data_IF_801523865356
#
_entry.id   IF_801523865356
#
_cell.length_a   1.000
_cell.length_b   1.000
_cell.length_c   1.000
_cell.angle_alpha   90.00
_cell.angle_beta   90.00
_cell.angle_gamma   90.00
#
_symmetry.space_group_name_H-M   'P 1'
#
loop_
_entity.id
_entity.type
_entity.pdbx_description
1 polymer ?
#
# COMPACT_ATOMS: atom_id res chain seq x y z
N UNK A 1 -1.24 17.38 -35.11
CA UNK A 1 0.17 17.62 -35.59
C UNK A 1 -0.24 18.79 -36.44
N UNK A 2 0.22 19.95 -36.66
CA UNK A 2 -0.18 20.68 -38.04
C UNK A 2 1.89 20.60 -38.33
N UNK A 3 2.02 20.25 -39.45
CA UNK A 3 2.94 20.24 -40.32
C UNK A 3 4.13 19.03 -40.47
N UNK A 4 3.90 18.10 -39.92
CA UNK A 4 4.30 16.53 -39.68
C UNK A 4 3.58 15.74 -40.70
N UNK A 5 3.68 15.22 -41.83
CA UNK A 5 3.37 14.09 -42.54
C UNK A 5 4.13 12.75 -42.40
N UNK A 6 3.07 11.94 -42.27
CA UNK A 6 3.87 10.61 -42.06
C UNK A 6 5.05 9.87 -43.22
N UNK A 7 4.71 10.52 -44.15
CA UNK A 7 5.64 10.45 -45.33
C UNK A 7 7.12 10.90 -45.11
N UNK A 8 7.15 11.87 -44.47
CA UNK A 8 8.32 12.73 -44.29
C UNK A 8 9.19 12.38 -43.30
N UNK A 9 8.41 10.99 -42.50
CA UNK A 9 9.33 10.70 -41.49
C UNK A 9 9.66 9.62 -42.16
N UNK A 10 8.78 8.63 -42.86
CA UNK A 10 9.53 7.41 -43.75
C UNK A 10 10.84 7.88 -44.80
N UNK A 11 10.26 8.97 -45.03
CA UNK A 11 11.63 9.37 -45.92
C UNK A 11 13.08 10.25 -45.37
N UNK A 12 12.74 10.07 -43.92
CA UNK A 12 13.93 10.62 -43.40
C UNK A 12 14.16 12.02 -43.26
N UNK A 13 13.43 12.98 -43.19
CA UNK A 13 13.37 13.94 -43.67
C UNK A 13 13.75 14.76 -42.12
N UNK A 14 15.72 15.07 -42.02
CA UNK A 14 15.61 15.72 -40.85
C UNK A 14 15.00 16.66 -39.79
N UNK A 15 14.66 17.45 -40.60
CA UNK A 15 13.90 18.86 -40.11
C UNK A 15 12.43 18.37 -39.38
N UNK A 16 12.26 17.12 -40.14
CA UNK A 16 10.71 16.77 -39.20
C UNK A 16 10.71 15.91 -38.45
N UNK A 17 11.91 14.77 -38.10
CA UNK A 17 11.82 13.86 -37.57
C UNK A 17 12.45 14.96 -35.99
N UNK A 18 13.10 16.08 -36.13
CA UNK A 18 14.01 16.57 -35.39
C UNK A 18 12.62 17.37 -34.65
N UNK A 19 11.99 18.21 -35.70
CA UNK A 19 10.94 18.61 -35.47
C UNK A 19 9.66 17.70 -34.20
N UNK A 20 9.34 16.38 -34.34
CA UNK A 20 8.84 15.67 -34.30
C UNK A 20 9.29 15.34 -32.54
N UNK A 21 10.99 14.75 -32.86
CA UNK A 21 11.34 14.84 -31.22
C UNK A 21 11.03 15.75 -30.14
N UNK A 22 11.42 16.84 -30.53
CA UNK A 22 11.07 18.13 -29.70
C UNK A 22 9.98 18.71 -29.24
N UNK A 23 8.66 17.77 -30.16
CA UNK A 23 7.77 17.72 -29.94
C UNK A 23 7.29 16.81 -28.98
N UNK A 24 7.88 15.45 -28.64
CA UNK A 24 8.06 14.59 -27.69
C UNK A 24 8.71 14.63 -26.31
N UNK A 25 9.92 15.84 -26.81
CA UNK A 25 10.85 16.16 -25.35
C UNK A 25 9.90 17.45 -24.89
N UNK A 26 9.04 18.12 -25.53
CA UNK A 26 8.24 19.31 -24.76
C UNK A 26 6.79 18.89 -24.00
N UNK A 27 6.57 18.02 -24.41
CA UNK A 27 5.46 17.25 -24.18
C UNK A 27 5.50 16.61 -22.95
N UNK A 28 6.31 15.63 -22.92
CA UNK A 28 6.86 14.67 -21.98
C UNK A 28 7.61 14.45 -20.84
N UNK A 29 8.85 15.59 -21.30
CA UNK A 29 10.31 15.67 -20.49
C UNK A 29 9.69 17.34 -20.45
N UNK A 30 9.34 18.50 -20.38
CA UNK A 30 9.56 19.41 -20.15
C UNK A 30 7.95 19.92 -19.87
N UNK A 31 7.01 19.17 -20.54
CA UNK A 31 5.82 19.96 -19.49
C UNK A 31 5.62 18.67 -18.32
N UNK A 32 5.85 17.97 -17.90
CA UNK A 32 5.50 17.45 -16.95
C UNK A 32 6.74 18.14 -15.54
N UNK A 33 7.85 18.32 -15.87
CA UNK A 33 8.53 19.28 -15.11
C UNK A 33 7.71 20.77 -14.65
N UNK A 34 7.20 21.37 -16.03
CA UNK A 34 6.29 22.38 -15.71
C UNK A 34 5.10 22.23 -14.75
N UNK A 35 4.55 20.91 -15.16
CA UNK A 35 3.22 20.66 -14.19
C UNK A 35 3.83 20.55 -12.69
N UNK A 36 5.18 20.31 -12.00
CA UNK A 36 5.93 19.75 -11.14
C UNK A 36 5.81 21.16 -9.87
N UNK A 37 6.22 21.95 -11.19
CA UNK A 37 6.36 23.99 -10.92
C UNK A 37 5.38 24.23 -10.22
N UNK A 38 4.37 24.51 -10.83
CA UNK A 38 3.28 24.60 -10.73
C UNK A 38 2.41 24.41 -9.19
N UNK A 39 2.78 23.38 -8.70
CA UNK A 39 1.88 22.60 -7.58
C UNK A 39 2.53 23.36 -6.38
N UNK A 40 3.99 24.49 -6.71
CA UNK A 40 4.10 25.60 -5.44
C UNK A 40 3.70 27.11 -5.40
N UNK A 41 2.87 27.45 -6.82
CA UNK A 41 2.46 28.50 -7.14
C UNK A 41 0.89 28.78 -6.64
N UNK A 42 0.91 28.96 -5.40
CA UNK A 42 -0.92 29.76 -5.23
C UNK A 42 -0.61 31.14 -5.44
N UNK A 43 -0.28 31.68 -6.43
CA UNK A 43 -0.39 32.94 -6.71
C UNK A 43 -1.15 33.70 -7.97
N UNK A 44 -2.11 33.89 -8.04
CA UNK A 44 -3.95 33.95 -8.96
C UNK A 44 -3.22 34.30 -10.19
N UNK A 45 -3.36 34.16 -11.49
CA UNK A 45 -3.72 34.96 -12.33
C UNK A 45 -4.05 33.83 -13.06
N UNK A 46 -5.75 33.67 -13.92
CA UNK A 46 -6.67 33.04 -14.34
C UNK A 46 -6.05 33.12 -15.88
N UNK A 47 -5.33 31.50 -16.73
CA UNK A 47 -5.89 31.38 -18.01
C UNK A 47 -6.20 30.15 -18.15
N UNK A 48 -7.17 29.84 -17.79
CA UNK A 48 -8.09 28.12 -18.22
C UNK A 48 -7.72 28.99 -20.02
N UNK A 49 -7.42 28.02 -20.89
CA UNK A 49 -7.45 27.92 -22.27
C UNK A 49 -6.39 28.80 -23.10
N UNK A 50 -4.92 28.57 -22.82
CA UNK A 50 -4.03 29.12 -23.63
C UNK A 50 -3.35 27.91 -24.24
N UNK A 51 -3.18 27.72 -25.21
CA UNK A 51 -2.62 26.46 -26.25
C UNK A 51 -1.16 26.73 -25.39
N UNK A 52 -0.47 25.51 -24.76
CA UNK A 52 0.58 24.91 -24.62
C UNK A 52 1.94 25.13 -25.92
N UNK A 53 2.41 25.90 -25.33
CA UNK A 53 3.26 26.37 -26.41
C UNK A 53 4.69 26.63 -25.95
N UNK A 54 5.63 26.22 -26.80
CA UNK A 54 7.47 26.11 -26.37
C UNK A 54 7.73 27.56 -25.72
N UNK A 55 6.95 28.58 -26.53
CA UNK A 55 7.36 29.91 -25.09
C UNK A 55 6.70 29.87 -24.11
N UNK A 56 5.57 29.25 -23.45
CA UNK A 56 4.96 29.10 -22.30
C UNK A 56 6.60 28.26 -21.17
N UNK A 57 6.75 27.38 -22.18
CA UNK A 57 7.50 26.33 -21.58
C UNK A 57 9.04 27.13 -21.13
N UNK A 58 9.28 27.88 -21.84
CA UNK A 58 10.36 28.57 -21.80
C UNK A 58 10.83 29.60 -21.02
N UNK A 59 9.22 30.45 -21.13
CA UNK A 59 8.74 31.34 -19.90
C UNK A 59 9.41 30.90 -18.27
N UNK A 60 7.89 29.69 -18.22
CA UNK A 60 7.96 29.07 -16.74
C UNK A 60 9.90 28.85 -16.37
N UNK A 61 10.17 28.09 -17.07
CA UNK A 61 11.80 27.89 -16.44
C UNK A 61 12.80 28.81 -16.44
N UNK A 62 12.62 29.76 -17.29
CA UNK A 62 13.17 31.17 -17.13
C UNK A 62 12.91 31.88 -15.73
N UNK A 63 11.76 31.96 -14.99
CA UNK A 63 11.30 31.92 -14.18
C UNK A 63 11.54 31.33 -12.85
N UNK A 64 11.50 29.96 -12.40
CA UNK A 64 12.17 29.36 -12.40
C UNK A 64 13.55 29.67 -11.96
N UNK A 65 14.14 29.95 -12.46
CA UNK A 65 15.97 29.67 -12.92
C UNK A 65 16.15 31.48 -12.13
N UNK A 66 15.48 31.94 -12.74
CA UNK A 66 15.80 33.80 -11.77
C UNK A 66 15.61 33.26 -10.03
N UNK A 67 14.49 32.49 -10.10
CA UNK A 67 13.72 32.26 -8.19
C UNK A 67 15.11 31.25 -7.75
N UNK A 68 15.54 30.67 -8.53
CA UNK A 68 16.45 29.56 -7.77
C UNK A 68 18.07 30.54 -7.67
N UNK A 69 18.14 30.92 -8.81
CA UNK A 69 19.52 31.86 -8.68
C UNK A 69 19.43 32.77 -7.54
N UNK A 70 18.16 33.87 -7.48
CA UNK A 70 17.98 34.99 -6.78
C UNK A 70 18.21 34.24 -4.89
N UNK A 71 18.30 33.08 -4.39
CA UNK A 71 18.09 32.21 -3.33
C UNK A 71 18.96 32.27 -2.98
N UNK A 72 20.82 32.33 -3.68
CA UNK A 72 22.24 31.71 -3.47
C UNK A 72 22.87 33.22 -3.45
N UNK A 73 22.42 34.37 -3.47
CA UNK A 73 22.88 35.71 -2.66
C UNK A 73 23.62 35.43 -1.59
N UNK A 74 24.78 34.42 -1.57
CA UNK A 74 25.81 34.35 -0.29
C UNK A 74 27.38 35.42 -0.66
N UNK A 75 28.43 35.54 0.33
CA UNK A 75 29.24 36.70 -0.35
C UNK A 75 29.83 35.96 -0.93
N UNK A 76 30.06 34.43 -1.69
CA UNK A 76 30.64 34.31 -2.36
C UNK A 76 30.26 33.59 -4.10
N UNK A 77 28.38 34.43 -4.16
CA UNK A 77 28.21 33.71 -4.73
C UNK A 77 28.48 34.41 -6.75
N UNK A 78 27.93 32.89 -7.11
CA UNK A 78 28.27 32.94 -8.80
C UNK A 78 27.44 34.13 -9.39
N UNK A 79 27.40 35.48 -9.76
CA UNK A 79 26.30 36.57 -9.61
C UNK A 79 26.50 36.20 -11.75
N UNK A 80 25.50 35.88 -12.02
CA UNK A 80 24.97 35.05 -13.50
C UNK A 80 23.83 35.77 -13.23
N UNK A 81 23.38 37.11 -14.50
CA UNK A 81 21.81 37.03 -14.84
C UNK A 81 21.68 35.90 -16.19
N UNK A 82 20.69 35.39 -16.11
CA UNK A 82 20.03 34.38 -17.19
C UNK A 82 18.78 34.60 -17.63
N UNK A 83 18.79 35.04 -18.80
CA UNK A 83 17.95 36.03 -19.32
C UNK A 83 17.48 34.93 -20.77
N UNK A 84 17.89 34.21 -21.14
CA UNK A 84 18.01 33.46 -22.39
C UNK A 84 18.29 31.76 -22.21
N UNK A 85 18.30 30.70 -22.95
CA UNK A 85 18.62 29.18 -23.33
C UNK A 85 19.95 29.39 -24.10
N UNK A 86 20.36 30.45 -24.59
CA UNK A 86 21.83 30.70 -25.62
C UNK A 86 22.97 31.33 -24.99
N UNK A 87 22.94 32.60 -25.27
CA UNK A 87 24.11 33.78 -24.84
C UNK A 87 24.14 33.44 -23.15
N UNK A 88 23.20 33.50 -22.70
CA UNK A 88 23.38 33.42 -21.20
C UNK A 88 24.25 32.21 -20.69
N UNK A 89 24.24 31.16 -21.76
CA UNK A 89 24.67 29.59 -20.85
C UNK A 89 26.15 29.40 -21.53
N UNK A 90 26.58 30.13 -22.56
CA UNK A 90 27.46 29.74 -23.38
C UNK A 90 28.97 29.75 -22.77
N UNK A 91 29.02 30.81 -21.61
CA UNK A 91 30.02 30.99 -20.74
C UNK A 91 30.29 30.20 -19.56
N UNK A 92 29.21 29.05 -19.30
CA UNK A 92 28.99 27.99 -18.25
C UNK A 92 29.16 28.52 -16.86
N UNK A 93 28.64 30.09 -16.76
CA UNK A 93 28.37 30.51 -14.98
C UNK A 93 27.29 29.77 -14.99
N UNK A 94 26.01 30.03 -15.73
CA UNK A 94 24.96 29.46 -15.54
C UNK A 94 24.53 28.28 -15.02
N UNK A 95 25.46 26.70 -15.63
CA UNK A 95 25.32 25.81 -15.43
C UNK A 95 25.64 26.05 -13.91
N UNK A 96 27.01 26.16 -13.40
CA UNK A 96 27.44 26.32 -11.90
C UNK A 96 26.62 26.66 -11.19
N UNK A 97 25.89 27.88 -11.42
CA UNK A 97 24.98 29.12 -10.23
C UNK A 97 24.13 27.59 -9.94
N UNK A 98 23.60 27.09 -11.40
CA UNK A 98 22.46 26.03 -11.24
C UNK A 98 22.34 24.79 -10.24
N UNK A 99 24.10 24.64 -10.73
CA UNK A 99 24.22 22.98 -9.80
C UNK A 99 24.49 23.63 -7.96
N UNK A 100 25.14 24.49 -8.32
CA UNK A 100 25.48 24.87 -6.64
C UNK A 100 24.32 25.46 -5.94
N UNK A 101 23.24 26.26 -6.29
CA UNK A 101 21.77 26.11 -6.07
C UNK A 101 21.06 24.75 -5.37
N UNK A 102 21.33 23.63 -6.15
CA UNK A 102 21.14 22.54 -5.66
C UNK A 102 21.44 22.18 -4.43
N UNK A 103 23.03 22.22 -4.51
CA UNK A 103 24.11 21.37 -3.45
C UNK A 103 25.28 22.02 -3.68
N UNK A 104 25.33 23.64 -2.35
CA UNK A 104 26.35 24.43 -2.22
C UNK A 104 28.21 23.67 -1.79
N UNK A 105 27.68 22.25 -1.61
CA UNK A 105 29.00 21.36 -1.44
C UNK A 105 29.81 20.81 -2.38
N UNK A 106 28.37 21.11 -3.80
CA UNK A 106 28.82 19.97 -5.08
C UNK A 106 29.52 20.70 -6.01
N UNK A 107 29.63 22.28 -5.88
CA UNK A 107 30.20 23.05 -5.97
C UNK A 107 31.12 23.96 -5.76
N UNK A 108 32.55 24.00 -5.87
CA UNK A 108 33.54 25.46 -5.69
C UNK A 108 33.41 26.30 -6.44
N UNK A 109 32.43 27.33 -6.16
CA UNK A 109 32.38 28.28 -6.63
C UNK A 109 33.53 28.99 -7.61
N UNK A 110 34.71 28.84 -6.41
CA UNK A 110 35.92 29.09 -8.06
C UNK A 110 36.39 28.49 -8.90
N UNK A 111 35.56 27.19 -9.34
CA UNK A 111 35.47 26.64 -10.46
C UNK A 111 35.00 27.66 -11.65
N UNK A 112 34.02 28.40 -11.17
CA UNK A 112 32.74 29.39 -12.13
C UNK A 112 33.81 30.00 -12.76
N UNK A 113 34.75 30.60 -11.88
CA UNK A 113 35.49 31.81 -12.18
C UNK A 113 37.14 32.13 -12.95
N UNK A 114 37.30 30.36 -13.18
CA UNK A 114 38.56 30.26 -13.50
C UNK A 114 38.23 29.46 -15.15
N UNK A 115 39.37 29.64 -15.78
CA UNK A 115 39.50 29.10 -17.28
C UNK A 115 38.15 29.78 -18.37
N UNK A 116 38.69 28.94 -19.76
CA UNK A 116 38.03 28.67 -20.39
C UNK A 116 36.45 28.65 -20.58
N UNK A 117 35.53 29.23 -21.89
CA UNK A 117 34.07 28.57 -21.63
C UNK A 117 33.89 27.24 -21.49
N UNK A 118 35.09 26.24 -22.41
CA UNK A 118 34.88 24.98 -22.39
C UNK A 118 35.32 24.40 -21.37
N UNK A 119 36.35 24.64 -20.53
CA UNK A 119 36.60 23.90 -19.41
C UNK A 119 35.45 24.47 -17.98
N UNK A 120 35.01 25.33 -18.60
CA UNK A 120 33.81 25.79 -17.39
C UNK A 120 32.70 24.82 -17.40
N UNK A 121 32.31 24.67 -18.96
CA UNK A 121 31.25 24.03 -19.06
C UNK A 121 31.63 22.28 -19.73
N UNK A 122 32.82 21.95 -19.21
CA UNK A 122 33.07 20.45 -19.36
C UNK A 122 33.31 20.39 -17.65
N UNK A 123 33.55 21.18 -16.43
CA UNK A 123 33.50 20.97 -15.06
C UNK A 123 32.24 20.99 -15.35
N UNK A 124 31.35 21.44 -15.34
CA UNK A 124 29.70 21.86 -15.25
C UNK A 124 29.17 20.33 -15.22
N UNK A 125 29.19 19.93 -16.67
CA UNK A 125 29.15 18.90 -17.24
C UNK A 125 29.58 17.73 -16.37
N UNK A 126 30.62 17.28 -15.72
CA UNK A 126 31.16 16.15 -15.22
C UNK A 126 30.78 16.27 -13.98
N UNK A 127 30.40 17.37 -13.34
CA UNK A 127 29.73 17.25 -11.43
C UNK A 127 28.02 17.35 -11.58
N UNK A 128 27.59 17.96 -12.96
CA UNK A 128 26.23 17.25 -12.79
C UNK A 128 26.05 15.41 -13.00
N UNK A 129 27.11 15.12 -13.59
CA UNK A 129 26.97 13.71 -14.08
C UNK A 129 27.56 13.13 -12.62
N UNK A 130 28.74 13.44 -11.84
CA UNK A 130 29.08 12.59 -11.15
C UNK A 130 28.38 12.85 -9.53
N UNK A 131 27.82 13.71 -9.49
CA UNK A 131 27.09 14.32 -7.95
C UNK A 131 25.88 14.15 -8.11
N UNK A 132 24.86 14.34 -9.48
CA UNK A 132 23.49 14.86 -9.89
C UNK A 132 22.96 13.58 -10.86
N UNK A 133 23.78 12.31 -11.23
CA UNK A 133 23.34 11.37 -11.68
C UNK A 133 22.84 12.56 -12.94
N UNK A 134 23.32 13.02 -13.32
CA UNK A 134 22.61 14.25 -15.32
C UNK A 134 23.20 13.95 -16.03
N UNK A 135 23.03 12.97 -17.39
CA UNK A 135 23.53 12.44 -18.21
C UNK A 135 24.82 13.51 -19.28
N UNK A 136 25.78 13.86 -19.81
CA UNK A 136 25.98 14.75 -20.28
C UNK A 136 25.76 14.29 -21.68
N UNK A 137 24.70 15.29 -21.92
CA UNK A 137 24.00 15.25 -23.44
C UNK A 137 24.35 16.31 -24.45
N UNK A 138 24.84 17.20 -23.96
CA UNK A 138 25.28 18.55 -24.25
C UNK A 138 27.33 18.40 -24.40
N UNK A 139 27.57 18.55 -25.78
CA UNK A 139 28.97 18.63 -25.94
C UNK A 139 29.56 20.63 -25.50
N UNK A 140 30.59 20.58 -25.11
CA UNK A 140 30.98 22.13 -24.74
C UNK A 140 31.50 22.71 -26.04
N UNK A 141 31.61 22.12 -26.85
CA UNK A 141 31.76 23.11 -28.04
C UNK A 141 30.52 23.06 -29.12
N UNK A 142 29.26 22.22 -28.82
CA UNK A 142 28.07 23.56 -29.00
C UNK A 142 27.90 24.24 -28.99
N UNK A 143 27.88 24.46 -27.29
CA UNK A 143 27.50 25.48 -26.41
C UNK A 143 28.64 26.79 -26.56
N UNK A 144 30.06 26.67 -26.57
CA UNK A 144 30.82 27.72 -26.73
C UNK A 144 30.79 28.27 -28.10
N UNK A 145 29.76 28.44 -28.39
CA UNK A 145 29.32 29.43 -29.84
C UNK A 145 28.73 30.59 -29.75
N UNK A 146 28.81 31.57 -30.58
CA UNK A 146 27.89 32.78 -30.49
C UNK A 146 26.55 32.75 -30.12
N UNK A 147 25.79 31.61 -31.18
CA UNK A 147 24.28 31.25 -30.67
C UNK A 147 24.15 29.78 -30.52
N UNK A 148 23.88 29.68 -29.20
CA UNK A 148 23.94 28.26 -28.52
C UNK A 148 22.39 27.91 -29.46
N UNK A 149 22.40 26.36 -29.53
CA UNK A 149 21.45 26.07 -29.60
C UNK A 149 19.85 25.87 -28.51
N UNK A 150 18.92 26.96 -28.73
CA UNK A 150 18.53 27.17 -27.27
C UNK A 150 17.72 25.88 -27.09
N UNK A 151 17.10 24.92 -28.02
CA UNK A 151 16.27 23.79 -27.81
C UNK A 151 16.85 22.81 -26.54
N UNK A 152 18.38 22.41 -27.38
CA UNK A 152 19.34 21.36 -26.55
C UNK A 152 19.43 21.73 -25.15
N UNK A 153 19.81 23.48 -25.20
CA UNK A 153 19.92 23.79 -23.93
C UNK A 153 19.04 23.84 -22.56
N UNK A 154 17.67 24.07 -23.83
CA UNK A 154 16.66 23.60 -22.57
C UNK A 154 16.07 22.30 -21.87
N UNK A 155 17.01 21.23 -22.90
CA UNK A 155 16.27 19.97 -23.09
C UNK A 155 17.16 19.56 -21.50
N UNK A 156 18.85 19.67 -21.53
CA UNK A 156 19.51 19.32 -20.39
C UNK A 156 19.25 20.48 -19.19
N UNK A 157 18.63 21.89 -19.35
CA UNK A 157 18.22 22.60 -18.02
C UNK A 157 16.80 21.94 -17.19
N UNK A 158 16.13 20.98 -18.18
CA UNK A 158 14.79 20.47 -17.86
C UNK A 158 15.51 19.26 -16.69
N UNK A 159 16.22 18.31 -17.41
CA UNK A 159 16.99 17.23 -16.06
C UNK A 159 17.42 17.98 -15.02
N UNK A 160 18.51 19.42 -14.89
CA UNK A 160 18.78 20.02 -13.79
C UNK A 160 17.48 19.99 -12.92
N UNK A 161 16.51 20.97 -13.72
CA UNK A 161 15.38 21.11 -12.99
C UNK A 161 14.53 20.39 -12.39
N UNK A 162 14.55 19.06 -12.78
CA UNK A 162 13.93 17.81 -12.48
C UNK A 162 15.22 17.34 -11.11
N UNK A 163 16.24 17.67 -11.40
CA UNK A 163 16.48 16.96 -9.90
C UNK A 163 16.85 18.17 -8.96
N UNK A 164 16.58 19.20 -9.38
CA UNK A 164 16.26 20.40 -8.31
C UNK A 164 15.49 20.44 -7.73
N UNK A 165 14.26 19.83 -8.22
CA UNK A 165 12.81 19.59 -7.78
C UNK A 165 12.72 18.49 -6.82
N UNK A 166 13.44 17.09 -7.27
CA UNK A 166 13.52 16.04 -6.54
C UNK A 166 14.59 16.42 -5.32
N UNK A 167 15.26 17.71 -5.26
CA UNK A 167 16.39 17.78 -4.00
C UNK A 167 15.84 18.73 -3.46
N UNK A 168 15.03 20.05 -3.63
CA UNK A 168 14.48 21.10 -3.24
C UNK A 168 13.31 21.01 -2.99
N UNK A 169 12.21 20.53 -3.45
CA UNK A 169 11.44 20.03 -2.72
C UNK A 169 11.28 19.22 -2.01
N UNK A 170 12.81 18.16 -1.36
CA UNK A 170 12.32 17.59 0.04
C UNK A 170 13.32 18.87 1.19
N UNK A 171 13.46 20.13 0.55
CA UNK A 171 13.71 20.77 1.57
C UNK A 171 12.85 21.90 2.43
N UNK A 172 11.31 21.41 2.03
CA UNK A 172 10.55 21.64 3.34
C UNK A 172 10.09 20.33 3.98
N UNK A 173 10.92 20.06 4.69
CA UNK A 173 11.21 18.63 6.22
C UNK A 173 11.25 17.21 5.58
N UNK A 174 11.29 17.08 4.25
CA UNK A 174 11.21 15.41 3.38
C UNK A 174 12.59 14.81 3.38
N UNK A 175 14.00 15.56 3.82
CA UNK A 175 15.35 15.06 3.23
C UNK A 175 15.75 14.29 4.05
N UNK A 176 15.86 13.95 5.20
CA UNK A 176 16.31 13.64 6.58
C UNK A 176 15.79 11.79 6.41
N UNK A 177 14.45 12.17 6.53
CA UNK A 177 13.77 10.83 6.70
C UNK A 177 13.97 9.74 5.30
N UNK A 178 14.47 9.81 4.26
CA UNK A 178 14.48 9.19 2.79
C UNK A 178 15.59 8.26 3.28
N UNK A 179 16.91 9.12 3.68
CA UNK A 179 17.89 8.67 4.06
C UNK A 179 17.68 7.61 5.20
N UNK A 180 17.26 8.03 6.18
CA UNK A 180 17.24 7.47 7.25
C UNK A 180 16.13 6.12 7.25
N UNK A 181 15.32 6.25 6.12
CA UNK A 181 14.10 5.47 6.36
C UNK A 181 15.20 4.00 4.83
N UNK A 182 15.72 4.14 3.96
CA UNK A 182 16.28 3.53 3.09
C UNK A 182 17.63 2.67 4.26
N UNK A 183 18.27 3.79 5.39
CA UNK A 183 19.52 2.72 6.06
C UNK A 183 18.58 1.88 6.90
N UNK A 184 17.72 2.65 7.31
CA UNK A 184 16.59 1.25 8.17
C UNK A 184 16.35 0.20 7.65
N UNK A 185 15.78 0.49 6.37
CA UNK A 185 15.37 -0.68 5.24
C UNK A 185 16.31 -2.07 5.11
N UNK A 186 17.77 -1.26 4.99
CA UNK A 186 18.55 -2.49 5.01
C UNK A 186 19.10 -2.76 6.56
N UNK A 187 19.15 -2.32 7.44
CA UNK A 187 19.36 -2.86 9.00
C UNK A 187 17.77 -4.10 9.14
N UNK A 188 16.34 -3.53 8.79
CA UNK A 188 15.99 -4.28 8.95
C UNK A 188 15.92 -5.74 7.50
N UNK A 189 16.50 -5.48 6.80
CA UNK A 189 16.64 -7.04 6.11
C UNK A 189 18.13 -7.40 6.05
N UNK A 190 18.79 -6.89 6.80
CA UNK A 190 19.78 -7.48 7.10
C UNK A 190 19.29 -8.44 8.54
N UNK A 191 18.63 -7.55 9.68
CA UNK A 191 18.21 -8.57 10.77
C UNK A 191 16.90 -9.69 10.58
N UNK A 192 16.24 -9.56 9.52
CA UNK A 192 15.24 -10.01 9.16
C UNK A 192 16.22 -11.88 8.34
N UNK A 193 17.05 -11.62 7.82
CA UNK A 193 18.36 -12.47 7.24
C UNK A 193 19.18 -13.26 8.65
N UNK A 194 19.19 -12.85 9.42
CA UNK A 194 19.98 -13.40 10.25
C UNK A 194 18.96 -13.79 11.49
N UNK A 195 17.59 -13.39 11.61
CA UNK A 195 16.96 -14.18 12.73
C UNK A 195 16.41 -15.09 12.01
N UNK A 196 15.96 -14.92 10.94
CA UNK A 196 15.68 -16.39 9.69
C UNK A 196 16.56 -17.63 10.07
N UNK A 197 18.42 -17.08 9.48
CA UNK A 197 19.26 -18.62 10.08
C UNK A 197 19.38 -18.66 11.61
N UNK A 198 18.85 -17.79 12.47
CA UNK A 198 18.82 -18.30 13.94
C UNK A 198 17.67 -19.33 14.14
N UNK A 199 16.39 -18.96 13.70
CA UNK A 199 15.37 -19.80 14.04
C UNK A 199 15.30 -21.48 12.95
N UNK A 200 15.82 -21.25 11.88
CA UNK A 200 16.83 -22.38 11.03
C UNK A 200 17.80 -23.03 12.32
N UNK A 201 18.36 -22.68 12.62
CA UNK A 201 19.34 -23.39 13.53
C UNK A 201 18.83 -24.03 14.79
N UNK A 202 17.82 -23.50 15.61
CA UNK A 202 16.62 -23.48 16.39
C UNK A 202 16.08 -24.60 16.02
N UNK A 203 15.29 -24.99 15.13
CA UNK A 203 14.32 -25.75 14.42
C UNK A 203 15.15 -27.19 13.96
N UNK A 204 16.44 -26.81 13.80
CA UNK A 204 17.42 -28.29 13.39
C UNK A 204 17.28 -28.96 14.74
N UNK A 205 17.65 -27.79 15.99
CA UNK A 205 17.82 -28.63 17.37
C UNK A 205 16.75 -29.61 17.41
N UNK A 206 15.54 -28.68 17.37
CA UNK A 206 14.21 -29.74 17.92
C UNK A 206 14.10 -29.71 19.43
N UNK A 207 14.65 -29.01 19.84
CA UNK A 207 15.02 -28.93 21.42
C UNK A 207 13.92 -27.76 21.79
N UNK A 208 12.94 -27.98 22.58
CA UNK A 208 11.65 -27.28 22.79
C UNK A 208 11.51 -27.23 24.12
N UNK A 209 12.74 -26.67 25.14
CA UNK A 209 12.53 -27.13 26.63
C UNK A 209 12.45 -25.57 27.21
N UNK A 210 11.23 -25.99 28.30
CA UNK A 210 10.46 -24.84 29.25
C UNK A 210 11.72 -23.97 29.79
N UNK A 211 13.19 -24.16 29.77
CA UNK A 211 14.47 -23.05 29.60
C UNK A 211 14.39 -22.35 28.28
N UNK A 212 13.86 -22.71 27.47
CA UNK A 212 14.11 -21.91 25.54
C UNK A 212 12.92 -20.72 25.33
N UNK A 213 11.91 -20.95 26.29
CA UNK A 213 11.46 -19.82 26.74
C UNK A 213 11.06 -18.35 26.73
N UNK A 214 12.53 -18.43 27.64
CA UNK A 214 12.65 -17.08 27.80
C UNK A 214 13.37 -16.36 26.09
N UNK A 215 14.10 -17.83 25.35
CA UNK A 215 14.49 -16.65 24.16
C UNK A 215 13.48 -16.74 23.16
N UNK A 216 12.50 -17.25 23.38
CA UNK A 216 10.80 -17.17 22.67
C UNK A 216 10.30 -15.84 22.70
N UNK A 217 10.58 -15.51 24.05
CA UNK A 217 9.88 -13.92 24.65
C UNK A 217 10.84 -13.07 24.08
N UNK A 218 12.29 -13.09 24.22
CA UNK A 218 12.90 -12.29 23.32
C UNK A 218 12.88 -11.96 22.68
N UNK A 219 12.77 -13.05 21.55
CA UNK A 219 12.43 -13.12 19.86
C UNK A 219 11.42 -12.46 19.37
N UNK A 220 10.36 -12.50 20.04
CA UNK A 220 8.98 -12.41 19.83
C UNK A 220 8.91 -10.73 20.33
N UNK A 221 9.67 -10.38 21.10
CA UNK A 221 9.58 -8.48 21.81
C UNK A 221 10.79 -7.55 20.45
N UNK A 222 11.45 -8.52 19.81
CA UNK A 222 12.53 -8.43 18.74
C UNK A 222 11.61 -8.08 17.86
N UNK A 223 10.69 -9.41 17.43
CA UNK A 223 10.29 -9.49 16.11
C UNK A 223 8.79 -8.00 15.86
N UNK A 224 7.83 -7.94 16.75
CA UNK A 224 7.42 -7.18 17.17
C UNK A 224 7.94 -5.61 17.00
N UNK A 225 8.90 -5.33 17.94
CA UNK A 225 9.64 -4.12 17.35
C UNK A 225 9.85 -3.69 15.78
N UNK A 226 10.46 -4.75 15.38
CA UNK A 226 11.24 -4.68 14.07
C UNK A 226 9.70 -4.30 13.28
N UNK A 227 9.09 -4.81 13.29
CA UNK A 227 7.75 -4.73 12.50
C UNK A 227 7.29 -3.92 12.40
N UNK A 228 6.66 -3.35 14.07
CA UNK A 228 6.45 -1.55 14.15
C UNK A 228 7.31 -0.67 13.53
N UNK A 229 8.86 -0.78 13.83
CA UNK A 229 9.86 0.34 12.91
C UNK A 229 9.18 0.01 11.58
N UNK A 230 9.17 -1.29 10.70
CA UNK A 230 8.91 -1.45 9.49
C UNK A 230 7.69 -0.55 9.32
N UNK A 231 6.48 -0.71 9.69
CA UNK A 231 5.60 -0.19 9.80
C UNK A 231 5.67 1.58 9.43
N UNK A 232 6.16 2.02 10.53
CA UNK A 232 6.75 3.60 10.19
C UNK A 232 6.74 4.12 8.99
N UNK A 233 8.31 3.45 8.54
CA UNK A 233 8.88 3.58 7.25
C UNK A 233 8.12 2.76 5.91
N UNK A 234 7.52 1.90 5.95
CA UNK A 234 7.26 1.68 4.63
C UNK A 234 6.42 2.51 3.62
N UNK A 235 5.21 4.06 3.85
CA UNK A 235 4.77 4.65 3.61
C UNK A 235 6.08 5.25 2.50
N UNK A 236 7.08 5.29 2.94
CA UNK A 236 7.83 6.82 2.81
C UNK A 236 9.34 4.99 1.64
N UNK A 237 8.93 4.48 1.84
CA UNK A 237 9.80 3.32 1.17
C UNK A 237 9.27 2.53 -0.36
N UNK A 238 10.33 2.73 -1.49
CA UNK A 238 9.90 1.82 -2.62
C UNK A 238 8.62 0.79 -1.91
N UNK A 239 7.55 0.78 -3.24
CA UNK A 239 6.81 -0.55 -2.72
C UNK A 239 6.94 -1.86 -3.23
N UNK A 240 8.01 -1.92 -4.28
CA UNK A 240 8.87 -3.45 -4.49
C UNK A 240 10.08 -3.92 -3.33
N UNK A 241 10.53 -2.83 -2.57
CA UNK A 241 11.55 -3.06 -1.21
C UNK A 241 10.58 -3.34 -0.14
N UNK A 242 9.30 -3.00 -0.31
CA UNK A 242 8.56 -3.48 0.55
C UNK A 242 7.62 -4.05 0.72
N UNK A 243 6.97 -4.78 -0.40
CA UNK A 243 6.78 -5.84 -0.33
C UNK A 243 7.65 -7.32 -0.38
N UNK A 244 8.98 -7.01 -0.62
CA UNK A 244 10.08 -8.44 -0.39
C UNK A 244 10.32 -8.48 1.35
N UNK A 245 9.91 -7.13 1.80
CA UNK A 245 10.86 -6.93 3.43
C UNK A 245 9.24 -7.41 4.27
N UNK A 246 7.96 -7.30 3.92
CA UNK A 246 6.74 -7.84 4.34
C UNK A 246 6.82 -9.66 3.85
N UNK A 247 7.28 -9.94 3.04
CA UNK A 247 7.57 -11.58 2.65
C UNK A 247 8.38 -11.84 3.85
N UNK A 248 9.60 -11.15 4.24
CA UNK A 248 10.67 -11.64 5.39
C UNK A 248 9.80 -11.71 6.55
N UNK A 249 9.28 -10.88 6.61
CA UNK A 249 8.29 -10.54 8.25
C UNK A 249 7.29 -11.73 8.07
N UNK A 250 6.32 -12.15 7.27
CA UNK A 250 5.63 -12.98 7.43
C UNK A 250 6.11 -14.24 7.52
N UNK A 251 7.74 -14.60 7.12
CA UNK A 251 8.29 -16.08 6.70
C UNK A 251 8.69 -16.23 8.18
N UNK A 252 9.32 -14.81 9.04
CA UNK A 252 9.76 -14.90 10.45
C UNK A 252 8.41 -15.50 11.22
N UNK A 253 6.93 -14.57 11.00
CA UNK A 253 5.80 -15.34 12.17
C UNK A 253 5.44 -16.54 11.98
N UNK A 254 5.51 -17.30 10.88
CA UNK A 254 5.35 -18.73 10.43
C UNK A 254 6.37 -19.37 11.06
N UNK A 255 7.96 -18.67 11.01
CA UNK A 255 8.31 -19.92 11.99
C UNK A 255 8.50 -19.46 13.47
N UNK A 256 8.16 -18.31 13.76
CA UNK A 256 7.70 -17.77 15.27
C UNK A 256 6.34 -18.88 15.75
N UNK A 257 5.46 -19.13 15.02
CA UNK A 257 4.43 -19.83 15.14
C UNK A 257 5.04 -21.53 15.33
N UNK A 258 5.76 -21.75 13.88
CA UNK A 258 6.16 -23.27 14.17
C UNK A 258 7.15 -23.52 15.85
N UNK A 259 7.88 -22.67 16.29
CA UNK A 259 8.47 -22.48 17.46
C UNK A 259 6.97 -22.97 18.51
N UNK A 260 6.29 -21.72 18.84
CA UNK A 260 5.35 -21.96 19.69
C UNK A 260 4.42 -22.77 19.53
N UNK A 261 3.80 -24.00 18.75
CA UNK A 261 4.08 -25.15 18.33
C UNK A 261 4.56 -26.17 18.75
N UNK A 262 5.65 -26.06 18.62
CA UNK A 262 6.66 -26.91 19.16
C UNK A 262 7.01 -26.66 21.12
N UNK A 263 6.72 -25.69 21.57
CA UNK A 263 6.84 -25.93 23.12
C UNK A 263 5.32 -26.46 23.24
N UNK A 264 3.85 -26.02 22.83
CA UNK A 264 2.77 -26.54 22.95
C UNK A 264 2.32 -28.01 23.37
N UNK A 265 3.46 -28.68 21.63
CA UNK A 265 3.61 -30.22 22.06
C UNK A 265 4.70 -31.05 23.30
N UNK A 266 5.05 -30.05 23.70
CA UNK A 266 6.02 -30.49 24.94
C UNK A 266 5.49 -29.95 26.08
N UNK A 267 4.47 -29.87 26.20
CA UNK A 267 4.24 -29.36 27.32
C UNK A 267 3.65 -30.77 28.39
N UNK A 268 4.00 -30.74 29.47
CA UNK A 268 3.57 -31.59 30.49
C UNK A 268 2.21 -32.29 30.47
N UNK A 269 2.49 -33.88 30.76
CA UNK A 269 0.84 -34.69 30.52
C UNK A 269 -0.70 -33.61 30.37
N UNK A 270 -0.62 -33.41 31.75
CA UNK A 270 -1.48 -32.83 32.20
C UNK A 270 -2.26 -31.46 31.36
N UNK A 271 -1.18 -30.83 30.82
CA UNK A 271 -1.30 -29.49 29.66
C UNK A 271 -1.38 -30.16 28.48
N UNK A 272 -1.05 -30.84 28.01
CA UNK A 272 -0.97 -31.45 26.87
C UNK A 272 -2.12 -31.52 25.44
N UNK A 273 -3.10 -31.04 26.02
CA UNK A 273 -4.64 -30.96 25.91
C UNK A 273 -4.70 -29.90 25.69
N UNK A 274 -3.75 -29.29 26.01
CA UNK A 274 -4.26 -27.40 26.43
C UNK A 274 -3.63 -27.09 24.95
N UNK A 275 -2.47 -27.46 25.06
CA UNK A 275 -1.56 -27.31 23.84
C UNK A 275 -1.74 -27.91 22.02
N UNK A 276 -2.64 -28.80 22.25
CA UNK A 276 -3.23 -29.43 20.81
C UNK A 276 -4.68 -28.32 20.58
N UNK A 277 -5.60 -28.35 21.70
CA UNK A 277 -6.41 -27.17 21.59
C UNK A 277 -5.78 -25.38 21.32
N UNK A 278 -5.07 -25.08 21.90
CA UNK A 278 -4.41 -23.75 21.09
C UNK A 278 -4.26 -24.06 20.02
N UNK A 279 -3.45 -24.92 19.47
CA UNK A 279 -3.41 -25.09 17.95
C UNK A 279 -4.66 -24.99 16.94
N UNK A 280 -5.59 -25.73 17.33
CA UNK A 280 -6.42 -26.39 16.64
C UNK A 280 -7.52 -24.57 16.70
N UNK A 281 -6.94 -23.89 17.78
CA UNK A 281 -8.68 -22.49 17.98
C UNK A 281 -8.08 -21.59 17.30
N UNK A 282 -6.66 -21.29 17.28
CA UNK A 282 -5.76 -20.40 16.78
C UNK A 282 -5.56 -20.45 15.32
N UNK A 283 -5.43 -21.38 14.40
CA UNK A 283 -5.90 -21.88 13.06
C UNK A 283 -7.03 -21.77 12.99
N UNK A 284 -8.02 -22.09 13.71
CA UNK A 284 -9.34 -21.72 13.29
C UNK A 284 -9.83 -19.82 13.68
N UNK A 285 -9.19 -19.51 14.54
CA UNK A 285 -9.29 -17.90 13.91
C UNK A 285 -8.85 -16.95 13.54
N UNK A 286 -7.69 -17.47 13.21
CA UNK A 286 -6.63 -16.70 12.01
C UNK A 286 -7.71 -16.52 10.72
N UNK A 287 -8.45 -17.72 10.32
CA UNK A 287 -9.25 -17.61 9.17
C UNK A 287 -9.89 -16.28 9.49
N UNK A 288 -10.65 -16.03 10.30
CA UNK A 288 -11.61 -14.96 10.19
C UNK A 288 -10.87 -13.44 9.74
N UNK A 289 -9.91 -12.96 10.36
CA UNK A 289 -8.71 -12.09 9.45
C UNK A 289 -9.13 -11.84 7.86
N UNK A 290 -9.14 -13.30 7.07
CA UNK A 290 -8.79 -13.36 5.93
C UNK A 290 -9.92 -13.34 5.02
N UNK A 291 -11.38 -13.75 5.65
CA UNK A 291 -13.12 -14.15 5.48
C UNK A 291 -13.55 -12.93 5.59
N UNK A 292 -13.04 -11.91 6.74
CA UNK A 292 -13.91 -10.88 6.86
C UNK A 292 -13.87 -9.95 5.75
N UNK A 293 -12.14 -10.14 5.34
CA UNK A 293 -11.67 -8.63 4.46
C UNK A 293 -12.53 -9.08 2.85
N UNK A 294 -12.50 -10.52 2.55
CA UNK A 294 -13.01 -11.19 1.50
C UNK A 294 -14.90 -10.61 1.22
N UNK A 295 -15.31 -10.70 2.46
CA UNK A 295 -17.11 -10.45 2.13
C UNK A 295 -16.46 -8.96 2.23
N UNK A 296 -15.92 -7.92 2.88
CA UNK A 296 -16.03 -6.59 2.71
C UNK A 296 -15.74 -6.17 0.83
N UNK A 297 -15.21 -7.13 0.33
CA UNK A 297 -15.24 -6.98 -1.42
C UNK A 297 -16.88 -7.35 -1.97
N UNK A 298 -17.35 -8.39 -1.18
CA UNK A 298 -18.21 -8.78 -1.59
C UNK A 298 -19.90 -7.90 -1.26
N UNK A 299 -19.94 -7.06 -0.18
CA UNK A 299 -20.61 -6.52 0.32
C UNK A 299 -20.81 -5.33 -0.72
N UNK A 300 -19.65 -4.87 -1.50
CA UNK A 300 -19.42 -3.40 -3.04
C UNK A 300 -20.55 -3.85 -3.65
N UNK A 301 -20.54 -4.71 -4.54
CA UNK A 301 -21.19 -5.48 -5.91
C UNK A 301 -21.51 -6.47 -5.79
N UNK A 302 -23.01 -6.62 -6.17
CA UNK A 302 -23.78 -7.30 -6.26
C UNK A 302 -24.74 -8.30 -5.73
N UNK A 303 -26.28 -8.76 -5.94
CA UNK A 303 -26.89 -9.96 -5.50
C UNK A 303 -26.18 -11.00 -4.97
N UNK A 304 -26.19 -11.57 -3.98
CA UNK A 304 -25.77 -13.57 -3.83
C UNK A 304 -26.18 -13.67 -5.38
N UNK A 305 -25.38 -14.12 -6.06
CA UNK A 305 -25.87 -15.10 -7.33
C UNK A 305 -26.25 -16.87 -6.79
N UNK A 306 -25.55 -16.75 -5.78
CA UNK A 306 -26.16 -18.20 -5.23
C UNK A 306 -26.03 -18.09 -3.71
N UNK A 307 -26.96 -17.48 -2.92
CA UNK A 307 -27.34 -17.60 -1.93
C UNK A 307 -27.32 -18.93 -0.82
N UNK A 308 -27.96 -20.28 -1.23
CA UNK A 308 -28.20 -21.61 -0.92
C UNK A 308 -26.63 -22.06 -0.71
N UNK A 309 -25.53 -21.90 -1.66
CA UNK A 309 -24.54 -22.55 -1.69
C UNK A 309 -23.65 -21.56 0.12
N UNK A 310 -23.57 -20.31 -0.23
CA UNK A 310 -23.04 -19.51 1.13
C UNK A 310 -23.70 -19.95 2.16
N UNK A 311 -25.05 -20.24 2.75
CA UNK A 311 -25.61 -20.55 3.36
C UNK A 311 -24.67 -22.02 4.12
N UNK A 312 -25.16 -23.19 3.13
CA UNK A 312 -24.38 -24.19 3.24
C UNK A 312 -23.07 -24.32 3.72
N UNK A 313 -21.87 -23.10 3.14
CA UNK A 313 -20.75 -22.98 3.18
C UNK A 313 -20.53 -22.51 4.99
N UNK A 314 -21.46 -21.44 5.16
CA UNK A 314 -21.63 -20.89 6.68
C UNK A 314 -21.97 -21.68 7.49
N UNK A 315 -22.92 -22.09 7.67
CA UNK A 315 -23.34 -23.65 8.83
C UNK A 315 -22.38 -24.70 8.74
N UNK A 316 -21.88 -24.87 7.37
CA UNK A 316 -20.41 -25.95 8.02
C UNK A 316 -19.58 -25.10 8.84
N UNK A 317 -19.30 -24.20 8.67
CA UNK A 317 -18.45 -23.25 9.26
C UNK A 317 -18.83 -22.99 10.59
N UNK A 318 -19.88 -22.37 11.13
CA UNK A 318 -20.61 -22.73 12.55
C UNK A 318 -20.05 -24.05 12.82
N UNK A 319 -20.97 -25.08 12.38
CA UNK A 319 -20.61 -26.25 13.02
C UNK A 319 -19.10 -26.38 13.07
N UNK A 320 -18.25 -26.25 12.51
CA UNK A 320 -16.89 -26.57 12.93
C UNK A 320 -16.20 -25.63 14.01
N UNK A 321 -16.59 -24.78 13.67
CA UNK A 321 -16.41 -23.60 15.00
C UNK A 321 -17.12 -23.59 16.25
N UNK A 322 -18.42 -24.52 16.64
CA UNK A 322 -18.99 -25.11 18.01
C UNK A 322 -18.07 -26.45 17.86
N UNK A 323 -17.71 -27.33 17.32
CA UNK A 323 -16.96 -28.40 17.66
C UNK A 323 -15.29 -27.97 17.54
N UNK A 324 -15.18 -26.77 17.40
CA UNK A 324 -13.27 -26.15 17.94
C UNK A 324 -13.33 -25.51 19.40
N UNK A 325 -14.93 -25.27 19.80
CA UNK A 325 -14.64 -23.98 20.79
C UNK A 325 -15.59 -24.92 21.90
N UNK A 326 -15.78 -26.20 21.75
CA UNK A 326 -16.96 -26.86 23.16
C UNK A 326 -15.89 -27.07 24.22
N UNK A 327 -14.84 -27.12 24.82
CA UNK A 327 -13.62 -27.92 25.41
C UNK A 327 -13.18 -26.33 25.78
N UNK A 328 -13.62 -25.02 25.33
CA UNK A 328 -12.90 -23.73 25.83
C UNK A 328 -13.35 -23.74 27.16
N UNK A 329 -14.13 -23.64 28.67
CA UNK A 329 -14.21 -23.64 29.55
C UNK A 329 -13.37 -25.05 30.41
N UNK A 330 -13.00 -26.22 30.04
CA UNK A 330 -12.15 -26.91 30.49
C UNK A 330 -10.99 -26.63 29.97
N UNK A 331 -10.37 -25.99 28.90
CA UNK A 331 -9.14 -25.85 28.71
C UNK A 331 -8.48 -24.47 29.62
N UNK A 332 -9.51 -23.17 30.08
CA UNK A 332 -9.23 -22.90 30.88
C UNK A 332 -9.18 -23.19 32.49
N UNK A 333 -9.99 -24.37 32.61
CA UNK A 333 -9.60 -24.76 34.22
C UNK A 333 -8.69 -25.51 34.46
N UNK A 334 -8.03 -26.44 33.05
CA UNK A 334 -6.97 -27.13 33.65
C UNK A 334 -5.67 -25.92 33.61
N UNK A 335 -5.19 -24.56 33.03
CA UNK A 335 -4.68 -23.64 32.78
C UNK A 335 -4.38 -23.51 33.99
N UNK A 336 -5.54 -23.15 35.23
CA UNK A 336 -6.00 -22.49 36.55
C UNK A 336 -5.11 -23.54 37.61
N UNK A 337 -5.75 -25.03 37.51
CA UNK A 337 -5.77 -25.87 38.29
C UNK A 337 -3.65 -26.48 38.04
N UNK A 338 -3.31 -25.87 36.68
CA UNK A 338 -2.05 -26.32 36.73
C UNK A 338 -1.11 -25.21 37.43
N UNK A 339 -1.53 -24.27 37.62
CA UNK A 339 -0.92 -23.22 38.28
C UNK A 339 -0.85 -23.30 39.44
N UNK A 340 -1.78 -23.62 40.36
CA UNK A 340 -2.12 -24.26 41.71
C UNK A 340 -1.43 -25.28 41.94
N UNK A 341 -1.24 -26.03 41.09
CA UNK A 341 -0.23 -27.08 41.44
C UNK A 341 1.46 -27.04 41.20
N UNK A 342 1.26 -25.63 40.60
CA UNK A 342 3.24 -25.66 40.17
C UNK A 342 3.53 -26.48 39.17
N UNK A 343 2.70 -26.82 38.24
CA UNK A 343 2.91 -27.62 36.93
C UNK A 343 4.14 -27.41 35.86
N UNK A 344 4.11 -25.90 36.27
CA UNK A 344 5.08 -25.32 35.43
C UNK A 344 4.94 -23.65 35.49
N UNK A 345 6.15 -23.21 34.91
CA UNK A 345 6.14 -22.03 35.18
C UNK A 345 5.27 -20.85 35.30
N UNK A 346 5.46 -19.79 35.72
CA UNK A 346 4.40 -18.84 36.33
C UNK A 346 4.06 -18.25 34.84
N UNK A 347 5.23 -17.65 34.19
CA UNK A 347 5.59 -17.19 33.27
C UNK A 347 4.85 -17.43 31.89
N UNK A 348 4.79 -19.08 32.27
CA UNK A 348 4.54 -19.82 30.86
C UNK A 348 2.99 -20.01 30.85
N UNK A 349 2.43 -19.95 32.12
CA UNK A 349 0.90 -20.51 32.55
C UNK A 349 0.22 -19.12 32.25
N UNK A 350 0.82 -17.82 32.89
CA UNK A 350 0.16 -16.64 32.57
C UNK A 350 0.22 -15.86 30.89
N UNK A 351 1.03 -16.80 29.76
CA UNK A 351 0.63 -16.09 28.48
C UNK A 351 0.09 -17.11 27.37
N UNK A 352 0.19 -18.59 28.20
CA UNK A 352 -1.06 -19.81 27.83
C UNK A 352 -2.31 -19.01 27.58
N UNK A 353 -2.63 -18.84 29.37
CA UNK A 353 -3.76 -17.69 30.17
C UNK A 353 -4.10 -16.61 29.03
N UNK A 354 -3.99 -15.80 28.31
CA UNK A 354 -3.85 -14.59 28.08
C UNK A 354 -4.06 -14.77 26.16
N UNK A 355 -3.19 -16.18 26.01
CA UNK A 355 -3.70 -16.43 24.30
C UNK A 355 -5.30 -17.12 24.39
N UNK A 356 -5.12 -18.11 25.70
CA UNK A 356 -6.78 -18.79 25.99
C UNK A 356 -7.62 -17.33 26.13
N UNK A 357 -7.62 -16.62 26.82
CA UNK A 357 -8.49 -15.27 27.18
C UNK A 357 -8.83 -14.60 25.61
N UNK A 358 -7.41 -14.40 24.97
CA UNK A 358 -8.10 -13.82 23.49
C UNK A 358 -8.07 -14.82 22.58
N UNK A 359 -8.33 -15.80 22.34
CA UNK A 359 -9.17 -17.13 21.74
C UNK A 359 -10.67 -16.55 22.34
N UNK A 360 -11.01 -16.85 23.91
CA UNK A 360 -12.20 -16.80 24.21
C UNK A 360 -13.08 -15.62 23.42
N UNK A 361 -12.48 -14.31 23.68
CA UNK A 361 -12.51 -13.18 22.82
C UNK A 361 -12.99 -13.30 21.42
N UNK A 362 -12.13 -13.61 20.95
CA UNK A 362 -11.80 -14.09 19.64
C UNK A 362 -13.15 -14.91 19.05
N UNK A 363 -13.03 -15.99 19.49
CA UNK A 363 -14.00 -16.88 19.30
C UNK A 363 -15.58 -16.51 18.99
N UNK A 364 -16.06 -15.78 20.37
CA UNK A 364 -17.29 -15.44 20.65
C UNK A 364 -17.84 -14.42 19.60
N UNK A 365 -16.91 -13.44 19.13
CA UNK A 365 -17.08 -12.58 18.33
C UNK A 365 -16.84 -13.73 16.47
N UNK A 366 -16.20 -14.15 16.58
CA UNK A 366 -16.21 -15.12 15.42
C UNK A 366 -17.49 -15.88 15.18
N UNK A 367 -18.28 -16.31 16.08
CA UNK A 367 -19.18 -17.15 16.21
C UNK A 367 -20.47 -15.99 15.93
N UNK A 368 -20.61 -14.79 16.30
CA UNK A 368 -21.37 -14.08 15.92
C UNK A 368 -21.84 -13.49 14.87
N UNK A 369 -20.38 -13.10 14.05
CA UNK A 369 -20.44 -12.54 12.75
C UNK A 369 -20.45 -13.89 11.83
N UNK A 370 -20.48 -15.30 11.97
CA UNK A 370 -21.07 -16.49 11.47
C UNK A 370 -22.19 -16.57 11.13
N UNK A 371 -23.09 -16.40 12.08
CA UNK A 371 -24.52 -16.42 12.47
C UNK A 371 -25.19 -15.40 12.05
N UNK A 372 -24.42 -13.81 12.27
CA UNK A 372 -24.95 -12.75 11.39
C UNK A 372 -25.37 -13.12 9.98
N UNK A 373 -23.93 -13.41 9.46
CA UNK A 373 -24.01 -13.74 7.98
C UNK A 373 -24.65 -14.71 7.22
N UNK A 374 -25.01 -15.93 7.96
CA UNK A 374 -25.82 -16.93 7.84
C UNK A 374 -27.24 -16.63 7.65
N UNK A 375 -27.81 -15.76 8.54
CA UNK A 375 -28.98 -15.56 8.88
C UNK A 375 -29.40 -13.73 7.69
N UNK A 376 -28.08 -13.46 7.42
CA UNK A 376 -28.45 -12.75 6.22
C UNK A 376 -28.35 -12.94 5.01
N UNK A 377 -27.69 -13.90 5.10
CA UNK A 377 -27.58 -14.88 4.03
C UNK A 377 -29.14 -15.88 3.04
N UNK A 378 -29.80 -15.57 4.34
CA UNK A 378 -31.09 -16.75 4.37
C UNK A 378 -32.16 -15.94 4.00
N UNK A 379 -32.09 -14.37 4.74
CA UNK A 379 -32.74 -13.64 4.00
C UNK A 379 -32.57 -13.16 3.02
N UNK A 380 -31.32 -12.90 2.46
CA UNK A 380 -31.78 -12.67 0.72
C UNK A 380 -31.92 -13.51 0.11
N UNK A 381 -31.59 -14.93 0.32
CA UNK A 381 -32.46 -15.94 -0.23
C UNK A 381 -33.64 -16.03 -0.53
N UNK A 382 -34.42 -15.73 0.43
CA UNK A 382 -35.67 -15.66 0.79
C UNK A 382 -36.04 -14.42 0.16
N UNK A 383 -35.60 -13.50 -0.22
CA UNK A 383 -36.09 -12.45 -0.82
C UNK A 383 -35.86 -12.39 -2.55
N UNK A 384 -34.68 -13.06 -2.88
CA UNK A 384 -34.49 -13.50 -4.21
C UNK A 384 -35.14 -14.39 -4.91
N UNK A 385 -35.63 -15.61 -3.93
CA UNK A 385 -36.86 -16.45 -4.40
C UNK A 385 -38.09 -15.80 -4.67
N UNK A 386 -38.29 -14.98 -3.53
CA UNK A 386 -39.72 -14.16 -3.66
C UNK A 386 -39.85 -12.95 -4.87
N UNK A 387 -38.57 -12.61 -5.39
CA UNK A 387 -38.41 -11.79 -6.72
C UNK A 387 -38.55 -12.63 -7.76
N UNK A 388 -37.59 -13.56 -7.89
CA UNK A 388 -38.01 -14.73 -8.78
C UNK A 388 -39.26 -15.33 -9.13
N UNK A 389 -40.06 -15.72 -8.36
CA UNK A 389 -42.04 -15.77 -7.95
C UNK A 389 -42.65 -14.95 -8.75
N UNK A 390 -42.26 -13.21 -8.31
CA UNK A 390 -43.08 -12.27 -8.75
C UNK A 390 -42.48 -12.46 -9.98
N UNK A 391 -41.44 -12.58 -10.53
CA UNK A 391 -40.97 -12.40 -12.04
C UNK A 391 -41.78 -13.27 -13.08
N UNK A 392 -41.85 -14.52 -12.72
CA UNK A 392 -42.47 -15.65 -12.93
C UNK A 392 -44.13 -15.29 -12.96
N UNK A 393 -44.62 -14.89 -12.24
CA UNK A 393 -46.23 -14.33 -11.93
C UNK A 393 -46.26 -12.93 -12.81
N UNK A 394 -45.31 -12.20 -13.22
CA UNK A 394 -45.40 -10.97 -14.37
C UNK A 394 -45.49 -11.30 -15.63
N UNK A 395 -44.74 -12.43 -15.80
CA UNK A 395 -44.09 -13.04 -17.11
C UNK A 395 -45.16 -12.96 -18.11
N UNK A 396 -45.01 -12.62 -19.69
CA UNK A 396 -46.08 -12.69 -20.52
C UNK A 396 -47.19 -13.85 -20.42
N UNK A 397 -48.19 -14.22 -20.79
CA UNK A 397 -48.73 -16.01 -20.95
C UNK A 397 -49.65 -15.70 -22.25
N UNK A 398 -49.94 -16.85 -22.87
CA UNK A 398 -50.36 -16.69 -24.14
C UNK A 398 -51.64 -17.73 -23.97
N UNK A 399 -51.74 -18.71 -22.66
CA UNK A 399 -52.48 -19.75 -22.41
C UNK A 399 -53.92 -19.29 -21.22
N UNK A 400 -54.60 -19.64 -21.59
CA UNK A 400 -55.73 -19.65 -19.82
C UNK A 400 -55.50 -20.29 -18.69
N UNK A 401 -55.16 -21.92 -19.24
CA UNK A 401 -54.54 -22.82 -17.95
C UNK A 401 -53.46 -21.90 -17.17
N UNK A 402 -52.40 -21.25 -18.27
CA UNK A 402 -51.41 -20.87 -17.39
C UNK A 402 -51.51 -19.39 -16.52
N UNK A 403 -53.23 -18.97 -16.69
CA UNK A 403 -53.24 -18.04 -16.01
C UNK A 403 -53.90 -18.26 -14.90
N UNK A 404 -54.81 -19.85 -15.05
CA UNK A 404 -55.18 -20.08 -13.80
C UNK A 404 -54.57 -20.60 -12.95
N UNK A 405 -53.18 -21.35 -13.22
CA UNK A 405 -52.08 -22.27 -12.71
C UNK A 405 -51.59 -21.08 -11.58
N UNK A 406 -51.21 -19.48 -12.63
CA UNK A 406 -50.29 -19.00 -11.50
C UNK A 406 -50.99 -18.34 -10.49
N UNK A 407 -51.84 -17.61 -10.69
CA UNK A 407 -53.23 -18.03 -10.11
C UNK A 407 -53.36 -18.84 -8.97
N UNK A 408 -53.51 -19.75 -8.92
CA UNK A 408 -53.61 -20.92 -7.70
C UNK A 408 -52.66 -20.76 -7.40
N UNK A 409 -50.95 -20.83 -7.22
CA UNK A 409 -49.71 -20.85 -6.67
C UNK A 409 -49.50 -19.32 -6.23
N UNK A 410 -50.14 -18.19 -6.57
CA UNK A 410 -50.01 -17.20 -5.87
C UNK A 410 -51.31 -16.95 -4.45
N UNK A 411 -52.07 -17.62 -4.75
CA UNK A 411 -53.30 -17.98 -3.74
C UNK A 411 -53.24 -18.52 -2.91
N UNK A 412 -52.39 -19.52 -3.41
CA UNK A 412 -51.98 -21.10 -2.48
C UNK A 412 -50.71 -20.00 -1.26
N UNK A 413 -49.32 -19.25 -2.03
CA UNK A 413 -48.79 -18.80 -1.04
C UNK A 413 -48.92 -17.57 -0.04
N UNK A 414 -50.18 -16.91 -0.63
CA UNK A 414 -50.61 -16.21 0.38
C UNK A 414 -51.62 -16.74 1.41
N UNK A 415 -52.43 -17.31 0.89
CA UNK A 415 -54.20 -18.05 1.67
C UNK A 415 -53.02 -18.76 2.77
N UNK A 416 -52.06 -18.98 2.60
CA UNK A 416 -51.32 -20.36 3.81
C UNK A 416 -50.75 -19.33 4.75
N UNK A 417 -50.49 -17.99 4.66
CA UNK A 417 -50.04 -16.97 5.63
C UNK A 417 -48.31 -17.29 6.03
N UNK A 418 -47.59 -18.02 5.22
CA UNK A 418 -46.55 -18.67 5.36
C UNK A 418 -45.25 -18.07 5.06
N UNK A 419 -45.72 -17.01 4.13
CA UNK A 419 -44.37 -16.49 3.22
C UNK A 419 -44.51 -15.23 4.04
N UNK A 420 -45.42 -14.37 4.78
CA UNK A 420 -45.16 -13.19 5.45
C UNK A 420 -44.76 -13.54 6.73
N UNK A 421 -45.07 -14.61 7.09
CA UNK A 421 -44.29 -15.21 8.58
C UNK A 421 -43.11 -15.53 8.62
N UNK A 422 -42.78 -16.43 8.07
CA UNK A 422 -41.26 -17.14 6.85
C UNK A 422 -40.25 -15.54 7.13
N UNK A 423 -40.60 -14.35 6.35
CA UNK A 423 -39.96 -12.97 6.36
C UNK A 423 -40.12 -12.54 7.52
N UNK A 424 -40.80 -12.35 8.54
CA UNK A 424 -40.90 -11.96 9.57
C UNK A 424 -39.86 -12.63 10.46
N UNK A 425 -40.15 -13.87 10.71
CA UNK A 425 -39.20 -14.98 11.12
C UNK A 425 -37.83 -14.35 10.94
N UNK A 426 -37.36 -14.27 9.74
CA UNK A 426 -36.32 -14.30 9.50
C UNK A 426 -35.41 -13.01 9.86
N UNK A 427 -36.26 -11.73 8.99
CA UNK A 427 -36.24 -10.53 9.40
C UNK A 427 -35.47 -10.32 11.20
N UNK A 428 -37.09 -10.69 12.16
CA UNK A 428 -36.28 -10.98 13.09
C UNK A 428 -34.74 -11.55 13.81
N UNK A 429 -34.72 -12.91 13.49
CA UNK A 429 -33.44 -13.57 13.68
C UNK A 429 -32.29 -12.65 13.05
N UNK A 430 -32.71 -11.75 11.86
CA UNK A 430 -30.98 -10.85 11.19
C UNK A 430 -31.41 -10.39 12.64
N UNK A 431 -31.60 -9.47 13.00
CA UNK A 431 -31.92 -8.03 13.64
C UNK A 431 -31.50 -8.84 15.70
N UNK A 432 -31.58 -9.87 15.72
CA UNK A 432 -31.44 -10.34 17.07
C UNK A 432 -29.98 -10.99 17.02
N UNK A 433 -29.28 -11.32 15.44
CA UNK A 433 -28.09 -12.03 15.31
C UNK A 433 -27.55 -10.72 15.28
N UNK A 434 -28.06 -9.72 14.50
CA UNK A 434 -27.31 -7.80 14.07
C UNK A 434 -26.92 -7.80 15.39
N UNK A 435 -27.59 -7.44 16.77
CA UNK A 435 -27.84 -6.75 18.04
C UNK A 435 -26.48 -8.11 18.77
N UNK A 436 -26.17 -9.23 18.78
CA UNK A 436 -25.52 -9.93 19.38
C UNK A 436 -24.16 -9.95 18.46
N UNK A 437 -23.85 -9.84 17.44
CA UNK A 437 -22.80 -9.09 16.69
C UNK A 437 -22.18 -7.83 17.09
N UNK A 438 -23.09 -6.60 17.27
CA UNK A 438 -22.79 -5.00 17.66
C UNK A 438 -22.31 -5.28 19.24
N UNK A 439 -22.67 -6.18 20.57
CA UNK A 439 -22.45 -5.99 21.25
C UNK A 439 -21.08 -7.13 21.92
N UNK A 440 -20.65 -7.76 20.81
CA UNK A 440 -19.50 -8.40 20.92
C UNK A 440 -18.22 -7.37 20.82
N UNK A 441 -18.55 -6.17 20.57
CA UNK A 441 -17.45 -5.18 20.64
C UNK A 441 -16.02 -4.90 19.92
N UNK A 442 -15.83 -6.03 19.09
CA UNK A 442 -14.75 -5.71 18.02
C UNK A 442 -15.41 -5.07 16.73
N UNK A 443 -16.37 -4.10 16.58
CA UNK A 443 -17.18 -3.85 15.34
C UNK A 443 -16.41 -2.21 15.62
N UNK A 444 -16.09 -2.03 14.56
CA UNK A 444 -15.46 -0.75 14.33
C UNK A 444 -16.55 0.50 14.32
N UNK A 445 -16.36 1.81 14.41
CA UNK A 445 -17.48 2.80 14.64
C UNK A 445 -18.45 3.03 13.68
N UNK A 446 -17.26 2.96 12.04
CA UNK A 446 -17.47 3.47 10.77
C UNK A 446 -18.74 1.64 10.56
N UNK A 447 -18.13 0.56 11.11
CA UNK A 447 -19.48 -0.78 11.06
C UNK A 447 -20.51 -0.86 11.91
N UNK A 448 -20.58 0.19 12.81
CA UNK A 448 -21.80 0.41 13.59
C UNK A 448 -23.12 1.61 13.07
N UNK A 449 -22.38 2.05 11.96
CA UNK A 449 -23.22 3.46 11.27
C UNK A 449 -23.30 2.49 9.89
N UNK A 450 -23.27 1.56 9.45
CA UNK A 450 -23.41 0.73 7.82
C UNK A 450 -24.53 -0.15 8.58
#
# INVERSE_FOLDING_TARGET
MVGINPSDIVDGKTSVVLGLIWRMVLNFQIEEVLEQLKKYEDIGVETKNKKKSADSARKAMLKWIRKTGEKVKTPNAIDVEINDFGPSFRDGRAFHSLLHAIDEEAVDPALAHRGTNKERLEAAFKIAEERFGIPQILDAEDIDVDKPDEKSVMMYVAEIIKVAEARLGKSGKVKTDLTDAAIELDRLLTWTAGAEEALKKKHKLKKYTPKDFNDYKIFENDLDEKEESFQKIAPNCDPDQVKLISACFENLEKSKTRWLDGFDKHLPKELRKVGDFLKKAEKEVRKIEESENALKEEFSENEPKNAESSIHSLDSKIKDHNETFENMSEMLELVKTAGRNGILDQKQLDFIQERLDKIESTSIYRLAWLEYSEARYRLLGFIAAAQAQLKYWTSAMSAVEEVENKLRDWQQLMDLGEFGSKLEQASQQLKDKTNCYVKCGLITPKEREN
#
